data_IF_883216134031
#
_entry.id   IF_883216134031
#
_cell.length_a   1.000
_cell.length_b   1.000
_cell.length_c   1.000
_cell.angle_alpha   90.00
_cell.angle_beta   90.00
_cell.angle_gamma   90.00
#
_symmetry.space_group_name_H-M   'P 1'
#
loop_
_entity.id
_entity.type
_entity.pdbx_description
1 polymer ?
#
# COMPACT_ATOMS: atom_id res chain seq x y z
N UNK A 1 24.25 8.31 0.96
CA UNK A 1 23.38 9.53 0.89
C UNK A 1 22.47 9.32 2.24
N UNK A 2 22.26 10.56 2.87
CA UNK A 2 21.57 10.64 4.58
C UNK A 2 20.39 10.11 4.78
N UNK A 3 19.78 9.89 3.64
CA UNK A 3 18.19 9.03 3.63
C UNK A 3 18.41 7.74 2.83
N UNK A 4 19.42 7.49 2.42
CA UNK A 4 19.06 6.52 0.97
C UNK A 4 18.71 5.21 2.00
N UNK A 5 18.64 4.63 3.17
CA UNK A 5 18.15 3.27 3.39
C UNK A 5 16.93 3.81 4.12
N UNK A 6 15.62 4.58 3.41
CA UNK A 6 14.47 5.41 4.45
C UNK A 6 13.57 4.89 3.61
N UNK A 7 12.27 4.12 4.80
CA UNK A 7 11.22 3.94 4.41
C UNK A 7 10.18 4.83 4.96
N UNK A 8 8.94 5.36 4.15
CA UNK A 8 7.64 6.51 4.59
C UNK A 8 6.61 4.95 4.81
N UNK A 9 6.30 4.98 6.25
CA UNK A 9 4.64 4.43 6.45
C UNK A 9 3.52 5.60 6.82
N UNK A 10 2.93 4.77 6.44
CA UNK A 10 1.45 5.69 6.10
C UNK A 10 0.18 4.66 6.76
N UNK A 11 0.01 5.63 8.15
CA UNK A 11 -1.48 4.48 8.72
C UNK A 11 -2.75 5.82 8.35
N UNK A 12 -2.92 4.89 7.79
CA UNK A 12 -4.48 5.16 7.05
C UNK A 12 -5.94 4.83 7.53
N UNK A 13 -6.69 5.75 7.38
CA UNK A 13 -8.28 5.55 7.82
C UNK A 13 -8.69 6.07 8.99
N UNK A 14 -7.96 5.90 10.36
CA UNK A 14 -7.61 6.13 11.75
C UNK A 14 -6.31 7.08 12.22
N UNK A 15 -6.92 7.78 12.64
CA UNK A 15 -5.55 8.55 13.87
C UNK A 15 -5.67 7.85 14.83
N UNK A 16 -4.21 7.06 15.05
CA UNK A 16 -3.87 6.81 16.46
C UNK A 16 -2.83 7.59 16.72
N UNK A 17 -2.24 7.65 18.63
CA UNK A 17 -1.40 8.94 18.99
C UNK A 17 -0.04 8.13 18.57
N UNK A 18 0.64 9.06 18.12
CA UNK A 18 2.17 8.90 17.31
C UNK A 18 2.86 8.32 18.33
N UNK A 19 2.79 8.38 19.44
CA UNK A 19 3.91 7.94 20.46
C UNK A 19 3.58 6.42 20.20
N UNK A 20 1.91 6.32 20.21
CA UNK A 20 1.85 4.30 20.32
C UNK A 20 2.12 3.82 19.11
N UNK A 21 2.30 4.38 18.03
CA UNK A 21 2.89 3.79 16.61
C UNK A 21 3.96 3.69 16.66
N UNK A 22 4.41 4.72 17.19
CA UNK A 22 6.45 4.50 17.35
C UNK A 22 7.17 3.80 18.09
N UNK A 23 6.25 3.57 19.44
CA UNK A 23 6.18 2.15 20.14
C UNK A 23 6.39 0.90 19.76
N UNK A 24 5.65 0.73 18.94
CA UNK A 24 5.02 -0.65 18.51
C UNK A 24 6.27 -0.96 17.18
N UNK A 25 6.01 0.20 16.35
CA UNK A 25 7.16 0.15 14.97
C UNK A 25 8.47 0.14 15.65
N UNK A 26 8.81 0.50 16.78
CA UNK A 26 10.32 0.38 17.60
C UNK A 26 10.36 -0.99 17.61
N UNK A 27 9.55 -1.73 18.49
CA UNK A 27 9.01 -3.11 19.13
C UNK A 27 9.19 -4.00 17.84
N UNK A 28 8.94 -3.59 16.48
CA UNK A 28 8.61 -4.84 15.65
C UNK A 28 9.52 -4.26 14.73
N UNK A 29 9.84 -3.31 14.13
CA UNK A 29 10.68 -3.49 13.27
C UNK A 29 12.69 -3.39 13.97
N UNK A 30 12.51 -3.05 15.42
CA UNK A 30 14.09 -2.74 16.13
C UNK A 30 14.30 -4.38 16.60
N UNK A 31 13.58 -5.30 16.49
CA UNK A 31 14.44 -6.71 16.29
C UNK A 31 15.03 -7.40 15.18
N UNK A 32 14.70 -6.52 14.17
CA UNK A 32 16.05 -6.85 13.00
C UNK A 32 17.17 -6.19 12.57
N UNK A 33 16.91 -4.74 13.10
CA UNK A 33 17.76 -4.39 13.16
C UNK A 33 17.50 -2.18 13.69
N UNK A 34 19.01 -1.57 13.99
CA UNK A 34 18.99 -0.13 14.09
C UNK A 34 18.20 0.71 13.15
N UNK A 35 17.43 1.51 14.11
CA UNK A 35 16.74 2.35 12.74
C UNK A 35 16.35 3.74 13.78
N UNK A 36 16.24 5.08 12.90
CA UNK A 36 14.89 6.05 13.82
C UNK A 36 13.69 6.31 13.22
N UNK A 37 12.98 6.66 13.99
CA UNK A 37 11.63 6.97 13.09
C UNK A 37 10.93 8.70 13.93
N UNK A 38 10.45 8.69 12.63
CA UNK A 38 10.46 10.28 13.27
C UNK A 38 8.69 10.64 12.48
N UNK A 39 8.12 11.23 12.91
CA UNK A 39 6.92 11.73 12.90
C UNK A 39 7.10 12.78 11.23
N UNK A 40 6.45 12.61 10.37
CA UNK A 40 6.35 13.33 8.84
C UNK A 40 5.24 14.31 8.93
N UNK A 41 4.09 14.02 9.40
CA UNK A 41 2.73 14.38 9.03
C UNK A 41 1.36 13.34 9.68
N UNK A 42 0.90 13.79 9.84
CA UNK A 42 -0.43 13.42 10.22
C UNK A 42 -0.47 12.20 9.66
N UNK A 43 -0.47 11.07 10.57
CA UNK A 43 -0.30 9.79 9.61
C UNK A 43 0.72 9.11 9.38
N UNK A 44 1.69 10.12 9.05
CA UNK A 44 2.87 9.80 8.15
C UNK A 44 3.92 9.54 9.40
N UNK A 45 5.09 8.12 9.19
CA UNK A 45 6.16 8.07 9.61
C UNK A 45 7.10 7.96 8.63
N UNK A 46 8.23 8.69 9.15
CA UNK A 46 9.80 8.26 8.42
C UNK A 46 10.72 7.66 8.78
N UNK A 47 11.02 6.22 8.44
CA UNK A 47 11.97 5.55 9.13
C UNK A 47 13.41 5.63 8.74
N UNK A 48 14.42 5.67 9.18
CA UNK A 48 15.49 5.59 8.54
C UNK A 48 16.17 4.19 9.08
N UNK A 49 17.14 3.50 8.45
CA UNK A 49 17.58 2.23 8.41
C UNK A 49 18.93 2.65 8.36
N UNK A 50 20.08 1.43 9.40
CA UNK A 50 21.72 1.58 9.52
C UNK A 50 21.95 1.57 8.19
N UNK A 51 21.20 0.11 7.54
CA UNK A 51 21.49 -0.79 6.35
C UNK A 51 20.61 -1.11 5.65
N UNK A 52 20.84 -1.27 4.52
CA UNK A 52 19.99 -1.47 3.10
C UNK A 52 19.12 -2.90 3.57
N UNK A 53 19.61 -3.80 4.27
CA UNK A 53 19.37 -5.26 4.85
C UNK A 53 18.29 -5.15 5.41
N UNK A 54 18.26 -4.29 6.48
CA UNK A 54 16.87 -4.07 7.59
C UNK A 54 15.98 -3.70 6.95
N UNK A 55 15.91 -2.36 5.97
CA UNK A 55 15.22 -1.53 5.44
C UNK A 55 14.83 -3.02 4.47
N UNK A 56 15.34 -3.48 3.55
CA UNK A 56 14.59 -4.61 2.41
C UNK A 56 13.81 -5.71 3.54
N UNK A 57 14.49 -6.00 4.87
CA UNK A 57 13.70 -7.08 5.16
C UNK A 57 12.18 -6.35 5.50
N UNK A 58 12.25 -5.14 6.36
CA UNK A 58 11.25 -4.65 6.75
C UNK A 58 10.04 -4.37 5.66
N UNK A 59 10.34 -4.35 4.15
CA UNK A 59 9.50 -4.06 3.09
C UNK A 59 8.96 -5.56 2.58
N UNK A 60 9.86 -6.57 2.54
CA UNK A 60 9.46 -7.68 2.32
C UNK A 60 8.67 -8.74 3.45
N UNK A 61 8.86 -8.17 4.92
CA UNK A 61 7.80 -9.31 5.82
C UNK A 61 6.93 -8.33 6.34
N UNK A 62 6.45 -7.90 5.55
CA UNK A 62 5.52 -7.35 6.01
C UNK A 62 3.54 -8.21 5.58
N UNK A 63 2.52 -8.18 5.44
CA UNK A 63 1.83 -6.47 6.13
C UNK A 63 2.63 -5.88 7.39
N UNK A 64 2.36 -4.41 7.96
CA UNK A 64 2.59 -4.29 8.91
C UNK A 64 1.41 -3.58 9.51
N UNK A 65 1.14 -3.83 10.82
CA UNK A 65 0.06 -3.87 11.60
C UNK A 65 0.47 -3.06 13.15
N UNK A 66 -1.12 -1.54 13.52
CA UNK A 66 -0.75 -1.07 15.10
C UNK A 66 -2.32 -1.56 15.38
N UNK A 67 -2.78 -1.63 16.33
CA UNK A 67 -3.52 -2.25 16.76
C UNK A 67 -4.49 -2.19 15.87
N UNK A 68 -4.58 -3.87 14.83
CA UNK A 68 -5.16 -4.04 13.90
C UNK A 68 -5.73 -3.01 12.68
N UNK A 69 -4.57 -1.27 12.71
CA UNK A 69 -4.71 -0.79 11.53
C UNK A 69 -3.61 -0.97 10.46
N UNK A 70 -3.70 -1.34 9.47
CA UNK A 70 -2.68 -1.64 8.48
C UNK A 70 -2.03 -0.08 8.16
N UNK A 71 -0.55 -0.58 8.37
CA UNK A 71 0.30 0.30 7.51
C UNK A 71 0.68 0.14 6.35
N UNK A 72 0.60 1.17 5.31
CA UNK A 72 0.80 1.00 4.24
C UNK A 72 2.73 1.76 3.89
N UNK A 73 3.75 0.80 3.95
CA UNK A 73 5.01 0.89 3.64
C UNK A 73 5.91 1.30 2.77
N UNK A 74 6.26 1.63 2.46
CA UNK A 74 7.41 1.99 0.83
C UNK A 74 8.58 2.24 1.03
N UNK A 75 9.31 2.44 -0.48
CA UNK A 75 11.09 3.16 -0.24
C UNK A 75 10.79 4.62 -0.29
N UNK A 76 11.60 5.36 0.76
CA UNK A 76 11.41 7.03 0.91
C UNK A 76 12.14 7.32 -1.08
N UNK A 77 11.89 8.26 -1.53
CA UNK A 77 12.51 8.66 -2.65
C UNK A 77 13.03 10.42 -2.22
N UNK A 78 13.76 11.08 -2.66
CA UNK A 78 13.47 12.64 -2.95
C UNK A 78 12.32 13.06 -4.39
N UNK A 79 12.00 14.06 -3.61
CA UNK A 79 10.48 14.39 -4.00
C UNK A 79 9.12 13.86 -3.55
N UNK A 80 9.51 12.77 -2.77
CA UNK A 80 8.09 12.13 -2.68
C UNK A 80 7.39 13.16 -1.90
N UNK A 81 6.03 13.34 -1.93
CA UNK A 81 4.96 14.16 -1.12
C UNK A 81 5.52 12.96 0.42
N UNK A 82 5.27 13.55 1.80
CA UNK A 82 5.14 13.02 3.02
C UNK A 82 3.23 13.47 3.36
N UNK A 83 2.87 13.51 2.75
CA UNK A 83 0.99 14.01 2.85
C UNK A 83 0.15 12.52 2.38
N UNK A 84 -0.54 12.21 3.37
CA UNK A 84 -1.81 10.87 2.93
C UNK A 84 -2.45 12.03 1.28
N UNK A 85 -2.96 13.12 2.01
CA UNK A 85 -3.48 13.84 0.94
C UNK A 85 -3.28 13.53 -0.61
N UNK A 86 -2.08 14.05 -0.39
CA UNK A 86 -1.33 13.83 -2.23
C UNK A 86 -1.33 11.97 -2.74
N UNK A 87 -1.27 10.96 -1.77
CA UNK A 87 -1.20 9.37 -1.89
C UNK A 87 -2.44 8.97 -2.85
N UNK A 88 -2.16 8.95 -3.90
CA UNK A 88 -2.94 8.46 -5.36
C UNK A 88 -2.79 7.00 -5.38
N UNK A 89 -1.32 6.04 -4.93
CA UNK A 89 -1.39 4.98 -4.95
C UNK A 89 -1.18 4.31 -3.68
N UNK A 90 -0.99 2.88 -2.97
CA UNK A 90 -1.24 2.77 -2.15
C UNK A 90 -0.34 0.94 -2.20
N UNK A 91 1.00 0.65 -1.51
CA UNK A 91 1.48 -1.14 -1.84
C UNK A 91 0.46 -1.44 -0.81
N UNK A 92 -0.45 -2.26 -1.18
CA UNK A 92 -1.41 -3.48 -0.30
C UNK A 92 -0.60 -4.86 -0.65
N UNK A 93 -0.77 -5.63 0.64
CA UNK A 93 -0.44 -7.12 0.43
C UNK A 93 -1.04 -8.07 0.26
N UNK A 94 -1.38 -8.33 -1.17
CA UNK A 94 -2.23 -9.48 -1.43
C UNK A 94 -1.94 -11.15 -1.84
N UNK A 95 -2.90 -11.77 -1.31
CA UNK A 95 -2.55 -13.56 -1.51
C UNK A 95 -3.40 -13.18 -2.92
N UNK A 96 -2.64 -14.64 -4.02
CA UNK A 96 -3.24 -14.75 -4.80
C UNK A 96 -3.12 -16.70 -4.81
N UNK A 97 -4.60 -17.02 -4.99
CA UNK A 97 -4.48 -18.47 -4.37
C UNK A 97 -5.20 -19.31 -6.08
N UNK A 98 -4.78 -20.24 -6.43
CA UNK A 98 -4.93 -20.89 -7.22
C UNK A 98 -4.17 -20.50 -8.68
N UNK A 99 -2.92 -20.09 -8.62
CA UNK A 99 -1.95 -19.57 -9.14
C UNK A 99 -1.26 -21.05 -9.59
N UNK A 100 -1.75 -20.97 -11.31
CA UNK A 100 -0.95 -22.39 -12.21
C UNK A 100 0.48 -22.35 -11.55
N UNK A 101 1.01 -23.53 -11.62
CA UNK A 101 2.81 -23.88 -11.48
C UNK A 101 3.93 -23.07 -12.29
N UNK A 102 3.19 -23.11 -13.77
CA UNK A 102 4.10 -22.67 -14.77
C UNK A 102 4.15 -21.06 -14.04
N UNK A 103 3.19 -20.26 -13.14
CA UNK A 103 3.76 -19.00 -13.15
C UNK A 103 4.43 -18.78 -12.23
N UNK A 104 4.60 -19.05 -11.27
CA UNK A 104 5.23 -19.64 -9.91
C UNK A 104 6.91 -19.13 -9.65
N UNK A 105 6.81 -18.03 -10.48
CA UNK A 105 8.36 -17.26 -10.71
C UNK A 105 7.73 -16.08 -10.73
N UNK A 106 8.86 -14.88 -10.25
CA UNK A 106 8.65 -13.55 -10.30
C UNK A 106 8.14 -12.68 -11.63
N UNK A 107 8.42 -13.12 -12.79
CA UNK A 107 7.99 -13.25 -14.09
C UNK A 107 6.37 -13.16 -14.19
N UNK A 108 5.81 -14.87 -13.44
CA UNK A 108 4.42 -15.23 -13.64
C UNK A 108 3.97 -14.21 -12.85
N UNK A 109 3.68 -14.25 -11.63
CA UNK A 109 3.54 -13.68 -10.59
C UNK A 109 3.59 -11.95 -10.75
N UNK A 110 4.77 -11.65 -11.21
CA UNK A 110 3.98 -10.28 -11.43
C UNK A 110 3.07 -9.91 -12.80
N UNK A 111 3.26 -10.73 -13.77
CA UNK A 111 2.23 -10.60 -14.73
C UNK A 111 0.78 -10.78 -13.83
N UNK A 112 0.75 -11.83 -13.70
CA UNK A 112 -0.95 -11.59 -12.65
C UNK A 112 -1.27 -10.67 -11.45
N UNK A 113 -0.21 -10.35 -10.96
CA UNK A 113 0.21 -8.91 -10.35
C UNK A 113 -0.19 -7.88 -10.87
N UNK A 114 -0.11 -7.92 -11.99
CA UNK A 114 0.46 -6.31 -12.90
C UNK A 114 -1.27 -6.04 -13.25
N UNK A 115 -2.29 -6.81 -13.42
CA UNK A 115 -3.59 -6.31 -13.75
C UNK A 115 -4.28 -6.08 -12.05
N UNK A 116 -4.14 -5.64 -11.30
CA UNK A 116 -4.32 -5.21 -10.32
C UNK A 116 -3.67 -3.63 -9.71
N UNK A 117 -2.63 -3.42 -10.06
CA UNK A 117 -1.59 -2.73 -9.69
C UNK A 117 -0.21 -3.15 -10.10
N UNK A 118 0.58 -1.97 -9.69
CA UNK A 118 2.50 -2.60 -9.69
C UNK A 118 2.49 -3.48 -8.72
N UNK A 119 3.08 -4.32 -9.28
CA UNK A 119 3.85 -5.62 -8.55
C UNK A 119 5.18 -4.37 -7.85
N UNK A 120 5.26 -4.79 -6.77
CA UNK A 120 6.61 -4.16 -5.99
C UNK A 120 7.48 -5.03 -4.93
N UNK A 121 6.63 -6.00 -4.02
CA UNK A 121 7.45 -7.26 -3.31
C UNK A 121 7.02 -8.50 -3.60
N UNK A 122 7.50 -9.07 -3.35
CA UNK A 122 7.13 -10.87 -2.85
C UNK A 122 8.10 -11.05 -1.92
N UNK A 123 7.14 -11.86 -0.76
CA UNK A 123 7.74 -12.35 0.50
C UNK A 123 8.70 -13.52 0.35
N UNK A 124 9.29 -13.81 0.79
CA UNK A 124 10.71 -14.54 1.38
C UNK A 124 10.18 -16.27 0.42
N UNK A 125 8.56 -16.77 1.41
CA UNK A 125 8.09 -17.87 1.26
C UNK A 125 7.67 -17.98 0.35
N UNK A 126 6.92 -17.25 -1.13
CA UNK A 126 6.35 -16.47 -2.14
C UNK A 126 8.21 -17.21 -3.19
N UNK A 127 8.90 -16.18 -2.98
CA UNK A 127 10.14 -16.62 -3.92
C UNK A 127 10.91 -17.50 -3.82
N UNK A 128 11.03 -18.06 -2.75
CA UNK A 128 12.06 -19.23 -2.57
C UNK A 128 11.10 -20.49 -2.90
N UNK A 129 9.79 -20.32 -2.81
CA UNK A 129 8.51 -21.71 -3.44
C UNK A 129 8.12 -22.25 -2.45
N UNK A 130 8.73 -22.00 -1.10
CA UNK A 130 8.36 -22.62 -0.01
C UNK A 130 7.35 -23.60 0.23
N UNK A 131 6.10 -22.52 0.25
CA UNK A 131 4.46 -22.81 0.45
C UNK A 131 4.05 -22.83 -1.08
N UNK A 132 3.10 -23.53 -2.09
CA UNK A 132 2.44 -23.05 -3.16
C UNK A 132 0.98 -22.99 -3.06
N UNK A 133 0.82 -22.88 -1.72
CA UNK A 133 -0.93 -22.74 -1.46
C UNK A 133 -1.53 -21.30 -2.08
N UNK A 134 -0.81 -20.03 -2.08
CA UNK A 134 -0.60 -18.98 -2.34
C UNK A 134 0.84 -17.93 -1.94
N UNK A 135 -0.16 -16.96 -3.48
CA UNK A 135 1.46 -16.36 -3.75
C UNK A 135 1.33 -15.10 -2.68
N UNK A 136 2.13 -14.41 -2.18
CA UNK A 136 1.58 -13.26 -1.63
C UNK A 136 2.80 -12.10 -1.97
N UNK A 137 2.44 -11.51 -2.46
CA UNK A 137 2.62 -10.01 -3.72
C UNK A 137 2.29 -8.44 -3.19
N UNK A 138 3.57 -7.97 -2.74
CA UNK A 138 2.89 -6.64 -2.43
C UNK A 138 2.52 -5.59 -3.81
N UNK A 139 1.16 -5.28 -3.98
CA UNK A 139 1.27 -4.45 -4.79
C UNK A 139 0.95 -2.93 -4.74
N UNK A 140 1.54 -2.01 -5.34
CA UNK A 140 1.29 -0.63 -5.70
C UNK A 140 -0.30 -0.58 -6.24
N UNK A 141 -0.90 0.07 -5.77
CA UNK A 141 -2.33 -0.10 -6.05
C UNK A 141 -2.71 1.08 -6.22
N UNK A 142 -3.48 1.62 -7.13
CA UNK A 142 -4.34 3.21 -7.30
C UNK A 142 -5.36 3.01 -6.27
N UNK A 143 -5.46 4.67 -5.66
CA UNK A 143 -7.66 5.07 -5.53
C UNK A 143 -8.19 4.69 -6.14
N UNK A 144 -8.22 4.32 -7.84
CA UNK A 144 -8.71 4.08 -8.43
C UNK A 144 -9.09 2.96 -8.97
N UNK A 145 -8.41 1.89 -8.23
CA UNK A 145 -8.32 0.51 -8.42
C UNK A 145 -10.25 0.02 -8.24
N UNK A 146 -10.52 -0.84 -8.51
CA UNK A 146 -11.64 -1.47 -8.15
C UNK A 146 -11.26 -3.00 -7.13
N UNK A 147 -10.40 -3.30 -6.44
CA UNK A 147 -9.90 -4.16 -6.04
C UNK A 147 -11.14 -5.33 -6.18
N UNK A 148 -10.72 -6.11 -7.29
CA UNK A 148 -11.21 -7.23 -7.31
C UNK A 148 -10.87 -8.40 -7.07
N UNK A 149 -12.29 -8.97 -6.56
CA UNK A 149 -12.06 -10.62 -5.49
C UNK A 149 -11.72 -11.75 -6.27
N UNK A 150 -10.93 -11.86 -7.59
CA UNK A 150 -10.64 -12.84 -8.58
C UNK A 150 -9.64 -12.01 -9.88
N UNK A 151 -8.93 -12.60 -10.80
CA UNK A 151 -8.11 -12.35 -12.22
C UNK A 151 -8.59 -13.52 -12.91
N UNK A 152 -8.78 -13.49 -14.07
CA UNK A 152 -9.24 -14.38 -14.90
C UNK A 152 -7.50 -14.41 -15.95
N UNK A 153 -7.36 -15.74 -15.88
CA UNK A 153 -5.62 -15.79 -17.11
C UNK A 153 -6.50 -16.47 -17.62
N UNK A 154 -5.77 -15.87 -19.35
CA UNK A 154 -5.79 -16.94 -20.42
C UNK A 154 -4.86 -17.71 -20.49
N UNK A 155 -4.60 -18.90 -20.38
CA UNK A 155 -3.16 -19.77 -20.96
C UNK A 155 -3.17 -19.91 -22.38
N UNK A 156 -1.91 -20.81 -22.65
CA UNK A 156 -1.57 -20.69 -24.02
C UNK A 156 -2.05 -21.69 -24.76
N UNK A 157 -3.02 -22.80 -24.40
CA UNK A 157 -4.19 -23.17 -25.01
C UNK A 157 -5.30 -22.96 -24.90
N UNK A 158 -5.44 -21.99 -24.81
CA UNK A 158 -6.92 -21.06 -25.19
C UNK A 158 -7.84 -21.34 -23.86
N UNK A 159 -7.65 -21.96 -22.51
CA UNK A 159 -8.38 -22.22 -21.56
C UNK A 159 -8.45 -21.25 -20.74
N UNK A 160 -9.20 -20.90 -19.71
CA UNK A 160 -8.71 -20.02 -19.02
C UNK A 160 -9.07 -20.64 -17.15
N UNK A 161 -8.30 -19.73 -16.31
CA UNK A 161 -8.64 -20.17 -15.25
C UNK A 161 -8.50 -18.75 -14.42
N UNK A 162 -8.91 -18.74 -13.24
CA UNK A 162 -9.85 -17.83 -12.43
C UNK A 162 -8.84 -17.98 -11.35
N UNK A 163 -8.02 -16.61 -10.85
CA UNK A 163 -6.85 -16.67 -9.63
C UNK A 163 -7.98 -15.90 -8.63
N UNK A 164 -7.98 -16.38 -7.46
CA UNK A 164 -8.62 -16.10 -6.37
C UNK A 164 -7.31 -14.86 -5.83
N UNK A 165 -8.37 -13.52 -5.40
CA UNK A 165 -7.29 -12.14 -4.86
C UNK A 165 -7.69 -11.61 -3.49
N UNK A 166 -7.04 -12.10 -2.38
CA UNK A 166 -7.68 -12.05 -0.89
C UNK A 166 -6.19 -10.33 -0.75
N UNK A 167 -7.46 -9.54 0.08
CA UNK A 167 -6.40 -8.21 0.14
C UNK A 167 -6.25 -8.04 1.50
N UNK A 168 -4.76 -8.33 2.38
CA UNK A 168 -5.09 -8.18 3.86
C UNK A 168 -5.63 -7.20 4.68
N UNK A 169 -6.14 -6.01 3.67
CA UNK A 169 -6.76 -4.87 3.86
C UNK A 169 -7.05 -3.94 3.06
N UNK A 170 -8.18 -3.34 2.33
CA UNK A 170 -9.05 -2.50 1.71
C UNK A 170 -9.14 -1.33 1.99
N UNK A 171 -8.28 -0.52 1.51
CA UNK A 171 -8.14 0.98 2.33
C UNK A 171 -9.87 1.63 1.29
N UNK A 172 -10.41 2.82 2.56
CA UNK A 172 -11.52 3.28 1.61
C UNK A 172 -10.71 4.69 0.80
N UNK A 173 -11.09 4.48 -0.62
CA UNK A 173 -10.54 5.76 -1.36
C UNK A 173 -11.61 7.03 -1.29
N UNK A 174 -11.39 7.88 -1.35
CA UNK A 174 -12.21 9.14 -1.66
C UNK A 174 -12.89 9.10 -2.99
N UNK A 175 -14.01 9.05 -3.26
CA UNK A 175 -14.06 8.95 -4.53
C UNK A 175 -13.96 9.92 -5.52
N UNK A 176 -14.12 11.21 -4.71
CA UNK A 176 -14.35 12.82 -5.45
C UNK A 176 -12.75 13.37 -5.72
N UNK A 177 -12.04 13.27 -4.76
CA UNK A 177 -10.34 13.48 -5.11
C UNK A 177 -9.24 12.32 -5.28
N UNK A 178 -9.41 10.87 -5.20
CA UNK A 178 -8.96 9.50 -5.49
C UNK A 178 -7.68 9.67 -4.30
N UNK A 179 -8.03 9.61 -2.82
CA UNK A 179 -6.87 9.52 -1.89
C UNK A 179 -7.38 8.60 -0.98
N UNK A 180 -6.40 8.15 -0.22
CA UNK A 180 -6.50 7.33 0.83
C UNK A 180 -7.00 8.22 2.36
N UNK A 181 -6.69 9.48 2.52
CA UNK A 181 -6.54 10.13 3.52
C UNK A 181 -7.96 10.58 4.35
N UNK A 182 -8.97 10.02 3.29
CA UNK A 182 -10.48 10.94 3.98
C UNK A 182 -11.74 9.70 3.49
N UNK A 183 -12.66 10.20 4.15
CA UNK A 183 -13.91 9.88 3.68
C UNK A 183 -14.39 10.90 2.57
N UNK A 184 -15.69 10.38 1.66
CA UNK A 184 -15.96 11.45 0.42
C UNK A 184 -16.70 12.72 1.27
N UNK A 185 -17.37 12.78 2.66
CA UNK A 185 -18.07 13.89 3.15
C UNK A 185 -17.05 14.78 3.67
N UNK A 186 -15.74 14.00 4.31
CA UNK A 186 -14.67 15.15 4.74
C UNK A 186 -13.58 16.01 3.45
N UNK A 187 -14.14 15.50 2.08
CA UNK A 187 -13.10 15.61 1.31
C UNK A 187 -13.48 17.40 0.45
N UNK A 188 -12.04 17.91 1.07
CA UNK A 188 -12.09 19.24 0.32
C UNK A 188 -12.78 19.91 -0.66
N UNK A 189 -12.95 18.85 -1.48
CA UNK A 189 -13.61 19.15 -2.47
C UNK A 189 -15.11 19.48 -2.90
N UNK A 190 -15.74 19.08 -1.20
CA UNK A 190 -16.89 19.02 -1.20
C UNK A 190 -17.23 20.39 -0.29
N UNK A 191 -16.59 20.50 0.43
CA UNK A 191 -16.27 21.56 1.70
C UNK A 191 -15.89 23.06 0.37
N UNK A 192 -15.62 23.06 -0.53
CA UNK A 192 -15.54 24.38 -1.45
C UNK A 192 -16.73 24.91 -2.29
N UNK A 193 -17.78 24.73 -1.50
CA UNK A 193 -19.19 25.44 -1.98
C UNK A 193 -18.67 26.53 -2.56
N UNK A 194 -18.44 26.85 -3.97
CA UNK A 194 -18.32 28.69 -4.06
C UNK A 194 -19.52 29.29 -4.04
N UNK A 195 -19.64 30.32 -2.98
CA UNK A 195 -21.00 31.01 -2.96
C UNK A 195 -21.05 31.54 -4.37
N UNK A 196 -22.16 31.37 -5.47
CA UNK A 196 -22.25 32.46 -6.38
C UNK A 196 -23.69 33.26 -6.28
N UNK A 197 -22.87 34.62 -6.37
CA UNK A 197 -23.93 35.77 -6.16
C UNK A 197 -25.53 35.30 -6.92
N UNK A 198 -26.73 35.76 -6.47
CA UNK A 198 -27.97 35.38 -7.38
C UNK A 198 -27.95 36.46 -8.70
N UNK A 199 -27.98 35.74 -9.64
CA UNK A 199 -27.75 37.16 -10.77
C UNK A 199 -28.74 37.91 -10.79
N UNK A 200 -28.36 38.98 -10.70
CA UNK A 200 -29.44 40.67 -10.86
C UNK A 200 -29.79 40.10 -12.07
N UNK A 201 -31.52 39.60 -11.56
CA UNK A 201 -32.36 40.02 -13.14
C UNK A 201 -32.49 41.81 -13.17
N UNK A 202 -31.79 42.28 -14.53
CA UNK A 202 -32.01 43.58 -14.71
C UNK A 202 -33.13 43.34 -15.44
N UNK A 203 -34.23 44.32 -14.30
CA UNK A 203 -35.63 44.64 -14.76
C UNK A 203 -35.90 45.93 -16.10
#
# INVERSE_FOLDING_TARGET
KEWEHSIVAFLVGKKLPNKDVLQILQRKWGQVGRFSIHVAGNGVFLARFENRQVRDWVLENGPWDVWGYHLAVRPWSRGMSLSLGECKSMPLWVKLKGVPIQFWNKVGLSYIASVLGKPVHMDVTTMNRHALVFAHVCIDMSAMSSFPESVTLELEDGSTTSIEVEYAWRPAACALCKVFDHSNRSCPKVTRREWMPRPVLMA
#
